data_IF_283338824261
#
_entry.id   IF_283338824261
#
_cell.length_a   1.000
_cell.length_b   1.000
_cell.length_c   1.000
_cell.angle_alpha   90.00
_cell.angle_beta   90.00
_cell.angle_gamma   90.00
#
_symmetry.space_group_name_H-M   'P 1'
#
loop_
_entity.id
_entity.type
_entity.pdbx_description
1 polymer ?
#
# COMPACT_ATOMS: atom_id res chain seq x y z
N UNK A 1 5.69 5.07 21.13
CA UNK A 1 6.96 5.42 19.84
C UNK A 1 5.98 4.87 19.00
N UNK A 2 6.27 5.82 17.74
CA UNK A 2 6.34 5.75 16.58
C UNK A 2 7.47 4.68 16.22
N UNK A 3 7.02 3.21 16.39
CA UNK A 3 8.49 2.46 15.83
C UNK A 3 8.14 2.49 14.16
N UNK A 4 9.57 2.16 13.77
CA UNK A 4 9.49 2.32 11.76
C UNK A 4 8.51 1.25 11.39
N UNK A 5 8.45 1.58 9.85
CA UNK A 5 7.78 0.59 9.35
C UNK A 5 7.88 -0.70 9.07
N UNK A 6 7.55 -1.79 9.33
CA UNK A 6 8.49 -3.09 9.07
C UNK A 6 8.64 -3.12 7.61
N UNK A 7 9.88 -4.08 7.57
CA UNK A 7 9.99 -4.75 5.97
C UNK A 7 9.14 -4.71 5.07
N UNK A 8 7.83 -5.64 5.68
CA UNK A 8 6.76 -5.67 4.70
C UNK A 8 5.85 -4.54 4.70
N UNK A 9 5.56 -3.45 5.20
CA UNK A 9 5.02 -2.52 5.11
C UNK A 9 6.17 -1.05 4.63
N UNK A 10 7.36 -1.59 4.29
CA UNK A 10 8.44 -0.41 4.21
C UNK A 10 8.15 -1.19 2.55
N UNK A 11 8.24 -2.32 1.92
CA UNK A 11 8.58 -3.12 0.46
C UNK A 11 6.79 -2.49 0.22
N UNK A 12 6.08 -2.94 0.72
CA UNK A 12 4.58 -2.14 -0.17
C UNK A 12 4.38 -0.86 -0.30
N UNK A 13 4.96 -0.19 0.72
CA UNK A 13 5.36 1.79 0.30
C UNK A 13 5.87 1.76 -0.61
N UNK A 14 7.28 1.10 -0.81
CA UNK A 14 8.17 1.34 -1.92
C UNK A 14 7.70 1.07 -3.34
N UNK A 15 6.59 -0.08 -3.19
CA UNK A 15 6.09 -0.96 -4.54
C UNK A 15 4.89 0.11 -5.21
N UNK A 16 4.25 0.68 -3.63
CA UNK A 16 3.30 1.57 -4.47
C UNK A 16 3.68 2.66 -4.92
N UNK A 17 5.04 3.68 -4.50
CA UNK A 17 5.48 4.30 -5.23
C UNK A 17 6.08 4.74 -6.26
N UNK A 18 6.73 3.30 -6.53
CA UNK A 18 7.21 2.94 -7.91
C UNK A 18 6.44 3.17 -8.83
N UNK A 19 5.14 2.01 -8.81
CA UNK A 19 3.91 1.94 -9.37
C UNK A 19 2.93 2.95 -10.08
N UNK A 20 2.94 3.67 -8.97
CA UNK A 20 2.00 5.15 -9.13
C UNK A 20 3.15 6.22 -9.90
N UNK A 21 4.27 5.92 -10.03
CA UNK A 21 5.77 6.79 -10.49
C UNK A 21 5.39 6.16 -12.00
N UNK A 22 5.58 5.10 -12.40
CA UNK A 22 5.56 4.21 -13.38
C UNK A 22 4.06 4.35 -14.55
N UNK A 23 3.16 4.29 -13.52
CA UNK A 23 1.53 4.11 -14.27
C UNK A 23 1.15 5.31 -14.64
N UNK A 24 1.49 6.34 -13.23
CA UNK A 24 0.19 7.10 -13.40
C UNK A 24 -0.80 7.20 -12.38
N UNK A 25 -1.54 5.93 -12.34
CA UNK A 25 -1.98 5.61 -11.71
C UNK A 25 -1.95 4.83 -10.44
N UNK A 26 -2.89 4.70 -9.04
CA UNK A 26 -2.62 3.59 -7.96
C UNK A 26 -2.67 2.29 -8.05
N UNK A 27 -2.25 1.36 -7.75
CA UNK A 27 -2.17 -0.47 -7.63
C UNK A 27 -3.37 -1.13 -7.16
N UNK A 28 -4.23 -2.04 -7.89
CA UNK A 28 -4.94 -2.21 -7.33
C UNK A 28 -4.17 -3.26 -6.39
N UNK A 29 -5.37 -3.83 -5.46
CA UNK A 29 -4.91 -4.92 -4.22
C UNK A 29 -4.34 -6.44 -4.89
N UNK A 30 -5.02 -6.89 -6.11
CA UNK A 30 -3.96 -8.40 -6.76
C UNK A 30 -2.82 -7.94 -6.81
N UNK A 31 -2.51 -6.29 -7.91
CA UNK A 31 -0.95 -6.38 -7.96
C UNK A 31 0.27 -6.09 -6.65
N UNK A 32 -0.36 -5.38 -5.88
CA UNK A 32 0.34 -5.06 -4.50
C UNK A 32 0.41 -7.23 -3.69
N UNK A 33 -0.70 -7.60 -3.85
CA UNK A 33 -0.60 -9.13 -3.40
C UNK A 33 0.71 -10.19 -3.99
N UNK A 34 0.49 -10.23 -5.29
CA UNK A 34 1.26 -10.34 -6.37
C UNK A 34 2.86 -10.03 -6.21
N UNK A 35 2.75 -8.58 -6.01
CA UNK A 35 4.16 -7.75 -6.26
C UNK A 35 4.87 -8.09 -4.96
N UNK A 36 3.77 -8.40 -3.26
CA UNK A 36 4.46 -8.58 -2.08
C UNK A 36 4.65 -9.90 -1.97
N UNK A 37 4.21 -11.15 -3.03
CA UNK A 37 3.99 -12.09 -2.63
C UNK A 37 3.17 -12.67 -1.33
N UNK A 38 2.18 -12.36 -0.90
CA UNK A 38 1.26 -12.46 -0.04
C UNK A 38 0.09 -12.98 -0.57
N UNK A 39 -0.22 -14.18 0.42
CA UNK A 39 -1.04 -15.81 0.43
C UNK A 39 -2.43 -15.18 -0.20
N UNK A 40 -3.49 -13.60 0.06
CA UNK A 40 -3.99 -13.23 0.58
C UNK A 40 -4.57 -11.86 0.19
N UNK A 41 -5.32 -11.29 -0.38
CA UNK A 41 -5.96 -9.91 -0.51
C UNK A 41 -6.02 -8.99 1.48
N UNK A 42 -6.04 -10.18 2.16
CA UNK A 42 -6.28 -9.60 3.43
C UNK A 42 -5.12 -9.44 3.97
N UNK A 43 -4.20 -9.67 3.52
CA UNK A 43 -2.67 -9.35 3.84
C UNK A 43 -2.21 -8.05 3.99
N UNK A 44 -2.97 -8.30 2.21
CA UNK A 44 -2.70 -6.71 1.25
C UNK A 44 -3.57 -5.40 2.47
N UNK A 45 -4.46 -6.06 2.63
CA UNK A 45 -5.81 -4.65 2.98
C UNK A 45 -4.72 -4.41 4.75
N UNK A 46 -4.31 -5.75 5.69
CA UNK A 46 -3.66 -5.60 6.72
C UNK A 46 -2.65 -3.98 6.47
N UNK A 47 -1.73 -4.38 5.74
CA UNK A 47 -0.12 -3.73 5.22
C UNK A 47 -1.10 -2.52 5.36
N UNK A 48 -1.85 -1.97 4.44
CA UNK A 48 -1.87 -0.31 3.72
C UNK A 48 -3.04 -0.17 4.88
N UNK A 49 -3.71 -0.65 5.51
CA UNK A 49 -4.41 -0.15 6.61
C UNK A 49 -3.47 0.30 7.50
N UNK A 50 -1.92 -0.86 8.22
CA UNK A 50 -1.13 0.07 9.13
C UNK A 50 -0.68 1.16 8.36
N UNK A 51 -0.15 1.40 6.72
CA UNK A 51 0.84 2.36 6.20
C UNK A 51 -0.87 3.36 6.38
N UNK A 52 -1.83 3.29 6.17
CA UNK A 52 -2.72 4.90 6.16
C UNK A 52 -2.70 5.34 8.13
N UNK A 53 -2.61 4.43 8.73
CA UNK A 53 -2.85 4.71 9.97
C UNK A 53 -1.47 5.26 10.83
N UNK A 54 -0.17 5.08 10.07
CA UNK A 54 0.85 5.49 9.93
C UNK A 54 1.02 7.28 9.19
N UNK A 55 0.33 7.34 8.72
CA UNK A 55 -0.09 8.87 7.96
C UNK A 55 1.13 8.68 6.44
N UNK A 56 1.14 7.21 5.88
CA UNK A 56 2.12 7.50 4.85
C UNK A 56 1.17 7.25 3.38
N UNK A 57 0.07 6.51 3.34
CA UNK A 57 -1.45 6.77 2.46
C UNK A 57 -2.48 6.69 2.86
N UNK A 58 -3.22 7.64 1.57
CA UNK A 58 -4.64 7.28 2.05
C UNK A 58 -5.38 6.72 1.36
N UNK A 59 -6.65 6.17 1.80
CA UNK A 59 -7.68 5.52 0.42
C UNK A 59 -9.06 5.85 0.73
N UNK A 60 -9.93 6.03 -0.32
CA UNK A 60 -11.39 6.22 -0.35
C UNK A 60 -11.94 5.31 -0.26
N UNK A 61 -12.46 4.24 1.19
CA UNK A 61 -13.23 3.55 1.00
C UNK A 61 -14.50 3.34 -0.67
N UNK A 62 -14.44 1.70 -0.71
CA UNK A 62 -15.51 1.20 -1.61
C UNK A 62 -14.96 1.71 -3.10
N UNK A 63 -13.95 2.17 -3.11
CA UNK A 63 -13.55 2.97 -4.81
C UNK A 63 -11.94 2.02 -5.00
N UNK A 64 -11.90 1.39 -5.97
CA UNK A 64 -10.69 0.71 -7.08
C UNK A 64 -9.85 2.16 -6.96
N UNK A 65 -8.52 1.71 -7.21
CA UNK A 65 -7.09 2.91 -7.56
C UNK A 65 -7.63 3.97 -6.54
N UNK A 66 -7.86 3.93 -5.52
CA UNK A 66 -7.72 5.44 -4.87
C UNK A 66 -6.87 5.63 -3.99
N UNK A 67 -5.67 4.50 -3.66
CA UNK A 67 -4.59 5.06 -3.03
C UNK A 67 -3.64 6.20 -3.27
N UNK A 68 -3.70 6.62 -2.66
CA UNK A 68 -2.27 8.16 -3.19
C UNK A 68 -1.63 7.91 -1.31
N UNK A 69 -0.04 8.43 -2.05
CA UNK A 69 0.98 9.05 -0.91
C UNK A 69 0.39 10.26 -0.03
N UNK A 70 0.66 10.03 0.95
CA UNK A 70 0.77 11.13 1.71
C UNK A 70 1.64 11.65 1.91
N UNK A 71 2.63 12.78 2.03
CA UNK A 71 4.00 13.89 1.96
C UNK A 71 4.40 13.43 3.49
#
# INVERSE_FOLDING_TARGET
>A
MKHGLTKRQKQCLEFVTKFIGENGYAPSYEEITEAIGLASKSGTFRLLTALEERGHITRLPARARTLRLVK
#
